data_IF_342654356412
#
_entry.id   IF_342654356412
#
_cell.length_a   1.000
_cell.length_b   1.000
_cell.length_c   1.000
_cell.angle_alpha   90.00
_cell.angle_beta   90.00
_cell.angle_gamma   90.00
#
_symmetry.space_group_name_H-M   'P 1'
#
loop_
_entity.id
_entity.type
_entity.pdbx_description
1 polymer ?
#
# COMPACT_ATOMS: atom_id res chain seq x y z
N UNK A 1 -57.25 -25.85 -6.62
CA UNK A 1 -56.34 -26.29 -6.00
C UNK A 1 -54.63 -26.05 -6.78
N UNK A 2 -54.32 -24.93 -5.40
CA UNK A 2 -53.36 -24.35 -5.69
C UNK A 2 -52.23 -24.78 -6.13
N UNK A 3 -51.07 -23.90 -6.31
CA UNK A 3 -49.47 -23.92 -6.82
C UNK A 3 -49.25 -24.73 -8.25
N UNK A 4 -47.77 -24.10 -8.51
CA UNK A 4 -47.29 -22.49 -8.28
C UNK A 4 -46.47 -22.50 -9.67
N UNK A 5 -45.99 -21.36 -9.57
CA UNK A 5 -45.48 -20.49 -10.58
C UNK A 5 -43.95 -20.85 -10.26
N UNK A 6 -43.44 -21.39 -10.69
CA UNK A 6 -41.53 -21.68 -10.68
C UNK A 6 -40.70 -20.71 -11.25
N UNK A 7 -41.03 -19.49 -10.36
CA UNK A 7 -40.48 -18.08 -10.98
C UNK A 7 -38.55 -18.55 -10.83
N UNK A 8 -37.97 -19.05 -12.04
CA UNK A 8 -36.62 -19.23 -12.06
C UNK A 8 -35.72 -17.79 -11.60
N UNK A 9 -35.76 -17.67 -10.16
CA UNK A 9 -33.91 -16.97 -9.48
C UNK A 9 -32.81 -17.29 -9.41
N UNK A 10 -32.29 -17.85 -10.64
CA UNK A 10 -30.89 -17.88 -10.66
C UNK A 10 -30.14 -16.93 -10.16
N UNK A 11 -29.79 -16.77 -9.41
CA UNK A 11 -29.10 -15.72 -8.41
C UNK A 11 -27.11 -16.03 -8.95
N UNK A 12 -27.17 -14.42 -8.90
CA UNK A 12 -25.92 -14.17 -9.63
C UNK A 12 -24.59 -14.00 -8.60
N UNK A 13 -24.22 -15.64 -8.67
CA UNK A 13 -22.70 -15.68 -7.72
C UNK A 13 -21.95 -14.99 -8.10
N UNK A 14 -22.22 -13.84 -7.16
CA UNK A 14 -20.71 -12.99 -7.12
C UNK A 14 -19.61 -13.42 -6.60
N UNK A 15 -18.94 -14.12 -7.77
CA UNK A 15 -17.59 -14.47 -7.36
C UNK A 15 -16.27 -13.48 -7.05
N UNK A 16 -16.45 -13.41 -5.50
CA UNK A 16 -15.14 -13.19 -5.11
C UNK A 16 -13.97 -13.73 -4.76
N UNK A 17 -13.40 -13.69 -5.69
CA UNK A 17 -12.22 -13.87 -6.10
C UNK A 17 -10.61 -13.37 -4.71
N UNK A 18 -10.39 -14.68 -3.99
CA UNK A 18 -9.73 -14.13 -3.32
C UNK A 18 -8.35 -13.30 -3.38
N UNK A 19 -8.65 -12.61 -4.76
CA UNK A 19 -7.22 -11.45 -5.26
C UNK A 19 -6.60 -10.75 -3.58
N UNK A 20 -5.33 -10.99 -3.72
CA UNK A 20 -4.97 -9.29 -3.34
C UNK A 20 -5.42 -7.90 -3.20
N UNK A 21 -5.90 -6.93 -2.54
CA UNK A 21 -6.31 -5.53 -2.88
C UNK A 21 -5.39 -4.97 -3.38
N UNK A 22 -5.83 -4.25 -4.91
CA UNK A 22 -4.69 -3.62 -5.38
C UNK A 22 -4.36 -2.37 -4.61
N UNK A 23 -3.43 -1.75 -4.41
CA UNK A 23 -2.56 -0.55 -4.28
C UNK A 23 -3.99 0.62 -3.88
N UNK A 24 -5.06 1.23 -5.08
CA UNK A 24 -5.87 1.62 -4.93
C UNK A 24 -6.98 1.32 -4.38
N UNK A 25 -7.14 0.00 -3.91
CA UNK A 25 -7.81 -0.80 -2.80
C UNK A 25 -7.81 -0.58 -1.44
N UNK A 26 -6.72 -0.38 -1.33
CA UNK A 26 -6.01 -0.50 -0.05
C UNK A 26 -6.12 0.58 0.37
N UNK A 27 -5.92 1.91 -0.38
CA UNK A 27 -5.83 3.34 0.15
C UNK A 27 -7.76 3.24 0.55
N UNK A 28 -8.22 2.52 0.14
CA UNK A 28 -10.02 3.07 0.76
C UNK A 28 -10.46 2.40 2.09
N UNK A 29 -9.26 1.70 2.91
CA UNK A 29 -8.86 1.32 3.96
C UNK A 29 -8.15 2.14 4.84
N UNK A 30 -7.66 1.74 6.40
CA UNK A 30 -6.60 2.58 6.91
C UNK A 30 -5.18 2.33 6.41
N UNK A 31 -4.40 3.35 6.68
CA UNK A 31 -3.21 3.21 6.51
C UNK A 31 -2.48 2.09 7.75
N UNK A 32 -1.84 1.43 7.16
CA UNK A 32 -1.08 0.77 8.78
C UNK A 32 -0.27 1.45 9.56
N UNK A 33 0.19 2.68 9.09
CA UNK A 33 0.66 3.56 10.05
C UNK A 33 0.57 5.39 8.92
N UNK A 34 0.56 6.24 9.54
CA UNK A 34 0.66 7.20 9.02
C UNK A 34 1.41 8.44 9.74
N UNK A 35 2.21 9.62 9.27
CA UNK A 35 3.30 10.45 10.24
C UNK A 35 3.66 11.66 8.88
N UNK A 36 4.13 12.64 9.74
CA UNK A 36 4.45 13.49 9.15
C UNK A 36 5.99 13.74 9.24
N UNK A 37 6.63 14.19 7.98
CA UNK A 37 8.16 14.83 7.88
C UNK A 37 8.46 16.12 7.74
N UNK A 38 9.49 16.65 8.62
CA UNK A 38 9.89 17.81 7.86
C UNK A 38 10.67 18.06 6.89
N UNK A 39 11.16 16.94 6.19
CA UNK A 39 11.38 16.80 4.66
C UNK A 39 10.41 17.02 3.61
N UNK A 40 10.98 17.53 2.70
CA UNK A 40 9.57 17.49 1.12
C UNK A 40 9.36 16.74 0.80
N UNK A 41 8.60 16.41 0.12
CA UNK A 41 7.87 14.90 -0.79
C UNK A 41 9.07 14.28 -1.92
N UNK A 42 9.76 14.98 -2.33
CA UNK A 42 10.89 14.28 -3.41
C UNK A 42 11.55 13.98 -2.13
N UNK A 43 12.31 14.44 -1.19
CA UNK A 43 13.66 13.99 -0.30
C UNK A 43 12.85 12.77 0.28
N UNK A 44 11.85 12.84 1.12
CA UNK A 44 11.36 11.70 1.60
C UNK A 44 11.02 10.50 0.88
N UNK A 45 10.62 10.83 -0.51
CA UNK A 45 10.02 9.65 -1.35
C UNK A 45 11.88 8.74 -1.77
N UNK A 46 12.54 9.70 -1.74
CA UNK A 46 13.94 8.90 -2.23
C UNK A 46 14.96 8.41 -1.09
N UNK A 47 14.54 8.79 -0.11
CA UNK A 47 15.26 8.47 1.70
C UNK A 47 14.05 7.09 1.65
N UNK A 48 13.18 6.68 0.95
CA UNK A 48 11.80 5.79 1.53
C UNK A 48 12.85 5.01 0.10
N UNK A 49 12.84 5.04 -0.74
CA UNK A 49 12.98 4.80 -2.02
C UNK A 49 14.57 3.51 -1.96
N UNK A 50 15.54 4.69 -1.47
CA UNK A 50 16.97 3.93 -0.90
C UNK A 50 16.77 2.91 0.23
N UNK A 51 15.97 3.38 0.91
CA UNK A 51 15.91 2.39 2.07
C UNK A 51 15.53 0.72 1.87
N UNK A 52 14.84 1.34 0.68
CA UNK A 52 13.67 -0.07 0.49
C UNK A 52 14.91 -1.04 -0.42
N UNK A 53 15.39 0.13 -1.72
CA UNK A 53 16.16 -0.60 -2.39
C UNK A 53 17.52 -1.14 -1.93
N UNK A 54 17.85 -1.12 -0.50
CA UNK A 54 18.96 -1.24 -0.54
C UNK A 54 18.99 -2.60 1.09
N UNK A 55 18.27 -2.01 1.49
CA UNK A 55 17.63 -3.23 2.37
C UNK A 55 17.20 -4.77 2.08
N UNK A 56 17.76 -5.86 2.42
CA UNK A 56 17.82 -7.05 2.65
C UNK A 56 17.20 -7.34 4.10
N UNK A 57 15.27 -8.08 3.93
CA UNK A 57 14.83 -8.45 4.72
C UNK A 57 14.86 -9.86 5.18
N UNK A 58 14.08 -10.76 4.38
CA UNK A 58 14.10 -11.84 4.15
C UNK A 58 14.71 -12.56 2.67
N UNK A 59 14.21 -11.61 1.82
CA UNK A 59 14.38 -11.93 0.39
C UNK A 59 14.84 -11.00 -0.16
N UNK A 60 15.83 -10.85 -0.84
CA UNK A 60 16.01 -9.67 -2.34
C UNK A 60 14.71 -9.29 -2.67
N UNK A 61 13.96 -7.66 -3.01
CA UNK A 61 13.15 -7.50 -3.79
C UNK A 61 13.85 -6.19 -4.05
N UNK A 62 13.89 -6.60 -5.79
CA UNK A 62 14.18 -5.56 -6.63
C UNK A 62 12.89 -5.31 -7.31
N UNK A 63 11.94 -5.10 -7.13
CA UNK A 63 10.53 -4.50 -7.31
C UNK A 63 10.16 -3.12 -7.11
N UNK A 64 11.23 -2.45 -6.08
CA UNK A 64 11.24 -1.10 -5.36
C UNK A 64 11.22 -0.24 -6.55
N UNK A 65 10.06 0.70 -6.36
CA UNK A 65 9.75 1.99 -7.39
C UNK A 65 9.49 3.21 -7.16
N UNK A 66 9.06 3.84 -7.75
CA UNK A 66 8.31 5.63 -7.60
C UNK A 66 7.04 5.32 -8.77
N UNK A 67 5.95 5.90 -8.25
CA UNK A 67 5.21 6.18 -9.18
C UNK A 67 4.42 7.73 -8.98
N UNK A 68 4.59 8.50 -9.53
CA UNK A 68 4.38 10.20 -9.49
C UNK A 68 2.89 10.09 -9.87
N UNK A 69 1.94 10.90 -8.69
CA UNK A 69 0.52 10.96 -8.89
C UNK A 69 0.83 12.83 -8.10
N UNK A 70 0.35 13.90 -9.39
CA UNK A 70 0.47 15.05 -8.68
C UNK A 70 1.15 15.40 -8.16
N UNK A 71 1.24 16.25 -7.15
CA UNK A 71 2.19 16.29 -6.20
C UNK A 71 2.14 15.32 -5.02
N UNK A 72 1.78 14.27 -5.07
CA UNK A 72 2.15 12.95 -4.15
C UNK A 72 3.19 12.02 -5.53
N UNK A 73 4.46 11.58 -4.33
CA UNK A 73 4.76 10.26 -4.87
C UNK A 73 4.77 9.27 -4.18
N UNK A 74 4.00 8.14 -5.03
CA UNK A 74 3.83 7.02 -4.13
C UNK A 74 5.20 5.84 -4.10
N UNK A 75 5.68 5.59 -3.29
CA UNK A 75 6.98 4.39 -3.25
C UNK A 75 6.49 3.13 -3.17
N UNK A 76 6.59 2.30 -4.09
CA UNK A 76 6.25 0.95 -4.10
C UNK A 76 7.33 -0.33 -4.11
N UNK A 77 7.14 -1.38 -3.41
CA UNK A 77 7.95 -2.86 -3.13
C UNK A 77 7.15 -3.54 -2.98
N UNK A 78 8.13 -4.45 -3.32
CA UNK A 78 7.09 -6.04 -2.80
C UNK A 78 5.96 -6.80 -3.84
N UNK A 79 6.46 -6.53 -5.32
CA UNK A 79 5.43 -6.30 -6.34
C UNK A 79 4.02 -5.35 -6.01
N UNK A 80 4.43 -4.38 -5.89
CA UNK A 80 3.29 -3.60 -5.36
C UNK A 80 2.04 -3.75 -4.10
N UNK A 81 3.13 -4.51 -2.89
CA UNK A 81 2.25 -5.34 -2.49
C UNK A 81 2.32 -4.56 -0.66
N UNK A 82 3.50 -3.47 -0.88
CA UNK A 82 3.85 -2.54 0.28
C UNK A 82 3.97 -1.33 -0.36
N UNK A 83 3.50 -0.15 0.27
CA UNK A 83 3.47 1.01 -0.60
C UNK A 83 3.75 1.75 0.72
N UNK A 84 3.96 3.37 0.01
CA UNK A 84 4.21 4.70 0.50
C UNK A 84 3.76 5.47 0.15
N UNK A 85 2.68 6.41 0.15
CA UNK A 85 2.28 7.56 -0.26
C UNK A 85 2.74 8.90 0.33
N UNK A 86 3.67 9.93 -0.61
CA UNK A 86 4.08 10.67 0.10
C UNK A 86 3.25 11.74 -0.65
N UNK A 87 2.80 12.79 0.35
CA UNK A 87 1.90 14.00 0.12
C UNK A 87 2.62 15.35 0.83
N UNK A 88 2.50 16.47 0.10
CA UNK A 88 2.69 17.76 0.63
C UNK A 88 2.40 17.80 1.60
N UNK A 89 2.77 18.47 2.81
CA UNK A 89 1.91 19.49 4.05
C UNK A 89 2.59 20.52 4.36
N UNK A 90 1.96 21.20 5.12
CA UNK A 90 2.31 22.88 4.89
C UNK A 90 3.98 22.96 5.61
N UNK A 91 4.36 21.79 6.53
CA UNK A 91 5.26 22.26 7.08
C UNK A 91 6.84 20.97 6.75
N UNK A 92 6.35 20.09 5.22
CA UNK A 92 7.80 19.26 4.64
C UNK A 92 6.41 18.34 3.71
N UNK A 93 6.29 17.15 4.49
CA UNK A 93 5.41 16.06 3.83
C UNK A 93 5.09 15.28 4.83
N UNK A 94 3.72 15.09 4.26
CA UNK A 94 3.12 13.32 5.26
C UNK A 94 3.49 12.05 4.26
N UNK A 95 3.59 11.06 5.22
CA UNK A 95 3.68 9.56 4.29
C UNK A 95 2.59 8.80 5.52
N UNK A 96 1.97 8.16 4.33
CA UNK A 96 0.73 6.90 4.57
C UNK A 96 1.19 5.45 4.09
N UNK A 97 1.51 4.46 5.01
CA UNK A 97 2.33 3.22 4.42
C UNK A 97 1.05 2.30 4.42
N UNK A 98 0.90 2.00 3.29
CA UNK A 98 0.25 0.51 3.26
C UNK A 98 0.35 -0.79 2.70
N UNK A 99 -0.44 -1.97 3.38
CA UNK A 99 0.33 -2.88 2.33
C UNK A 99 -1.48 -3.52 1.27
N UNK A 100 -0.94 -4.57 0.51
CA UNK A 100 -2.62 -5.01 -0.16
C UNK A 100 -2.99 -6.13 0.75
N UNK A 101 -1.81 -6.41 1.47
CA UNK A 101 -2.19 -8.26 1.99
C UNK A 101 -1.52 -8.64 3.60
N UNK A 102 -2.00 -9.09 4.54
CA UNK A 102 -0.98 -9.46 5.39
C UNK A 102 0.68 -10.02 5.03
N UNK A 103 1.47 -9.69 4.87
CA UNK A 103 2.53 -9.99 5.08
C UNK A 103 3.30 -10.56 6.29
N UNK A 104 4.57 -11.24 5.74
CA UNK A 104 4.88 -11.71 7.35
C UNK A 104 5.39 -10.64 8.37
N UNK A 105 5.05 -10.67 9.54
CA UNK A 105 5.17 -9.42 10.84
C UNK A 105 6.56 -9.32 10.57
N UNK A 106 7.69 -9.88 9.85
CA UNK A 106 8.55 -9.46 10.53
C UNK A 106 9.48 -8.11 8.82
N UNK A 107 8.68 -8.49 7.76
CA UNK A 107 9.01 -8.34 6.58
C UNK A 107 8.05 -6.60 6.83
N UNK A 108 7.08 -7.26 7.63
CA UNK A 108 6.14 -5.95 7.90
C UNK A 108 7.02 -4.60 8.88
N UNK A 109 7.43 -5.06 10.03
CA UNK A 109 8.27 -4.47 10.73
C UNK A 109 9.63 -3.92 10.17
N UNK A 110 9.91 -4.27 9.50
CA UNK A 110 11.67 -4.13 9.13
C UNK A 110 11.22 -2.76 8.05
N UNK A 111 10.47 -3.07 7.26
CA UNK A 111 9.71 -1.67 5.75
C UNK A 111 8.97 -0.89 6.40
N UNK A 112 8.19 -1.13 7.40
CA UNK A 112 7.67 0.31 8.16
C UNK A 112 8.82 0.77 8.92
N UNK A 113 10.07 0.58 9.66
CA UNK A 113 11.10 1.18 10.59
C UNK A 113 11.86 1.56 9.58
N UNK A 114 11.92 1.43 8.41
CA UNK A 114 13.02 1.95 7.52
C UNK A 114 11.99 3.59 6.92
N UNK A 115 10.54 3.54 6.91
CA UNK A 115 9.96 4.75 6.09
C UNK A 115 10.02 5.26 7.72
N UNK A 116 9.96 4.93 9.05
CA UNK A 116 9.93 5.89 10.41
C UNK A 116 11.36 6.07 10.63
N UNK A 117 12.82 5.94 9.95
CA UNK A 117 13.87 6.30 10.47
C UNK A 117 13.80 7.77 9.62
N UNK A 118 12.90 8.02 8.85
CA UNK A 118 13.14 9.27 7.71
C UNK A 118 11.80 10.81 8.19
N UNK A 119 11.35 10.06 9.08
CA UNK A 119 9.82 11.04 9.82
C UNK A 119 10.86 12.65 10.20
#
# INVERSE_FOLDING_TARGET
MNHSRIGSLIGVLLVCGCQAPTPDQARLGQPVFQAQSARTVPQLSDCIYRGWSTTEVIAKDNTTHTQPRGEQITVLTWEDSIFADVTPQRHGAGVKFFTTFNLSPQVMAERQAIVKRFL
#
